data_IF_245590785456
#
_entry.id   IF_245590785456
#
_cell.length_a   1.000
_cell.length_b   1.000
_cell.length_c   1.000
_cell.angle_alpha   90.00
_cell.angle_beta   90.00
_cell.angle_gamma   90.00
#
_symmetry.space_group_name_H-M   'P 1'
#
loop_
_entity.id
_entity.type
_entity.pdbx_description
1 polymer ?
#
# COMPACT_ATOMS: atom_id res chain seq x y z
N UNK A 1 44.02 5.48 -24.20
CA UNK A 1 43.39 5.05 -25.13
C UNK A 1 42.01 6.00 -24.44
N UNK A 2 41.07 6.51 -25.23
CA UNK A 2 40.17 8.08 -25.15
C UNK A 2 38.87 7.21 -25.66
N UNK A 3 37.88 7.80 -24.30
CA UNK A 3 36.14 7.15 -24.63
C UNK A 3 35.68 8.05 -25.38
N UNK A 4 34.94 7.66 -26.31
CA UNK A 4 33.76 8.54 -27.06
C UNK A 4 32.93 9.75 -26.47
N UNK A 5 32.82 10.64 -27.02
CA UNK A 5 31.51 10.88 -26.78
C UNK A 5 30.45 10.72 -26.41
N UNK A 6 29.23 10.70 -25.52
CA UNK A 6 27.95 9.90 -24.90
C UNK A 6 27.27 10.80 -25.03
N UNK A 7 26.06 11.36 -25.85
CA UNK A 7 24.89 12.15 -25.51
C UNK A 7 24.29 11.63 -24.12
N UNK A 8 23.91 12.67 -23.44
CA UNK A 8 22.50 12.15 -22.63
C UNK A 8 21.25 11.25 -23.46
N UNK A 9 21.38 10.27 -22.57
CA UNK A 9 19.78 9.32 -22.84
C UNK A 9 19.11 9.30 -21.68
N UNK A 10 18.94 10.50 -21.09
CA UNK A 10 18.16 10.58 -19.67
C UNK A 10 16.43 10.49 -20.40
N UNK A 11 15.79 9.44 -19.89
CA UNK A 11 14.01 9.95 -20.59
C UNK A 11 13.34 10.11 -19.19
N UNK A 12 12.60 11.07 -18.73
CA UNK A 12 11.46 11.27 -17.97
C UNK A 12 10.78 10.23 -18.25
N UNK A 13 10.11 9.53 -16.75
CA UNK A 13 9.57 8.21 -16.79
C UNK A 13 8.27 9.20 -15.66
N UNK A 14 7.20 8.70 -15.23
CA UNK A 14 6.42 9.07 -14.69
C UNK A 14 6.01 10.26 -14.35
N UNK A 15 5.63 10.80 -16.12
CA UNK A 15 5.51 12.27 -16.25
C UNK A 15 4.61 12.68 -15.58
N UNK A 16 3.42 12.44 -15.24
CA UNK A 16 2.53 12.16 -14.49
C UNK A 16 2.05 11.21 -12.99
N UNK A 17 1.77 12.27 -12.16
CA UNK A 17 1.81 12.12 -10.64
C UNK A 17 1.22 12.76 -9.58
N UNK A 18 1.42 12.84 -8.49
CA UNK A 18 0.48 13.69 -7.77
C UNK A 18 0.82 15.28 -7.54
N UNK A 19 3.16 15.08 -7.65
CA UNK A 19 3.86 16.37 -8.01
C UNK A 19 3.64 17.22 -8.79
N UNK A 20 3.24 16.53 -10.01
CA UNK A 20 3.31 16.99 -11.70
C UNK A 20 1.65 17.50 -11.73
N UNK A 21 0.72 17.41 -10.79
CA UNK A 21 -0.73 18.41 -10.79
C UNK A 21 -0.68 19.74 -10.69
N UNK A 22 -0.84 20.47 -12.09
CA UNK A 22 -0.84 22.20 -11.95
C UNK A 22 -1.58 22.40 -10.60
N UNK A 23 -1.34 23.94 -10.16
CA UNK A 23 -2.20 24.03 -8.58
C UNK A 23 -3.83 24.20 -8.55
N UNK A 24 -4.37 24.81 -9.97
CA UNK A 24 -5.32 25.07 -10.11
C UNK A 24 -6.32 23.87 -10.07
N UNK A 25 -5.96 22.83 -10.71
CA UNK A 25 -6.39 21.28 -10.66
C UNK A 25 -6.44 20.64 -9.41
N UNK A 26 -5.13 20.81 -8.30
CA UNK A 26 -5.19 20.52 -6.86
C UNK A 26 -6.06 21.34 -6.36
N UNK A 27 -6.41 22.45 -6.76
CA UNK A 27 -7.55 23.34 -6.15
C UNK A 27 -8.82 23.02 -6.22
N UNK A 28 -8.84 22.46 -7.31
CA UNK A 28 -10.01 21.93 -7.53
C UNK A 28 -10.76 20.27 -7.15
N UNK A 29 -9.20 19.50 -7.28
CA UNK A 29 -9.46 18.41 -6.14
C UNK A 29 -9.28 17.99 -5.10
N UNK A 30 -9.37 19.20 -4.54
CA UNK A 30 -9.32 19.28 -3.12
C UNK A 30 -10.82 19.40 -2.09
N UNK A 31 -11.84 20.35 -3.14
CA UNK A 31 -12.78 20.81 -3.38
C UNK A 31 -14.11 19.42 -3.22
N UNK A 32 -13.61 18.85 -4.16
CA UNK A 32 -14.30 17.72 -4.28
C UNK A 32 -14.42 16.97 -2.69
N UNK A 33 -15.69 16.06 -3.00
CA UNK A 33 -16.08 15.52 -1.48
C UNK A 33 -14.99 14.28 -1.67
N UNK A 34 -14.29 14.01 -0.13
CA UNK A 34 -13.13 12.76 -0.07
C UNK A 34 -13.83 11.62 0.23
N UNK A 35 -12.85 10.44 -0.37
CA UNK A 35 -13.82 9.15 0.02
C UNK A 35 -14.19 8.82 1.08
N UNK A 36 -15.30 8.05 1.52
CA UNK A 36 -15.74 7.56 2.92
C UNK A 36 -14.46 7.29 3.77
N UNK A 37 -13.36 7.48 4.93
CA UNK A 37 -12.60 7.03 5.65
C UNK A 37 -12.49 5.74 5.88
N UNK A 38 -12.63 5.01 5.13
CA UNK A 38 -12.65 3.22 4.94
C UNK A 38 -11.15 2.96 6.05
N UNK A 39 -10.00 3.83 6.16
CA UNK A 39 -8.68 3.43 6.59
C UNK A 39 -8.91 3.47 8.02
N UNK A 40 -9.62 3.66 8.43
CA UNK A 40 -10.29 3.15 9.88
C UNK A 40 -10.07 1.76 10.09
N UNK A 41 -10.81 1.53 8.81
CA UNK A 41 -11.43 -0.25 9.19
C UNK A 41 -10.04 -0.89 9.08
N UNK A 42 -9.11 -0.66 8.80
CA UNK A 42 -7.66 -1.33 8.15
C UNK A 42 -7.24 -2.37 9.26
N UNK A 43 -7.66 -1.29 10.24
CA UNK A 43 -7.04 -2.51 11.61
C UNK A 43 -7.80 -3.23 11.83
N UNK A 44 -8.97 -3.36 12.15
CA UNK A 44 -9.54 -4.55 11.69
C UNK A 44 -9.75 -6.17 10.92
N UNK A 45 -9.26 -5.48 10.00
CA UNK A 45 -8.52 -6.72 8.46
C UNK A 45 -7.83 -7.13 9.07
N UNK A 46 -7.01 -6.50 9.42
CA UNK A 46 -5.60 -6.92 10.13
C UNK A 46 -5.53 -8.00 11.02
N UNK A 47 -6.22 -7.45 12.15
CA UNK A 47 -6.47 -8.27 13.42
C UNK A 47 -7.39 -9.70 12.99
N UNK A 48 -8.40 -9.58 11.93
CA UNK A 48 -9.02 -10.87 11.54
C UNK A 48 -8.08 -11.46 10.60
N UNK A 49 -6.83 -11.06 9.65
CA UNK A 49 -6.41 -11.91 9.16
C UNK A 49 -4.98 -12.62 10.25
N UNK A 50 -5.05 -11.89 11.18
CA UNK A 50 -4.09 -12.22 12.72
C UNK A 50 -4.99 -13.11 13.02
N UNK A 51 -6.03 -13.41 13.53
CA UNK A 51 -6.87 -14.67 13.80
C UNK A 51 -7.00 -15.86 13.08
N UNK A 52 -7.34 -15.39 11.81
CA UNK A 52 -7.64 -16.77 11.04
C UNK A 52 -6.67 -17.85 10.70
N UNK A 53 -5.31 -17.04 10.56
CA UNK A 53 -3.77 -17.35 10.49
C UNK A 53 -3.64 -17.88 12.03
N UNK A 54 -4.13 -17.47 13.57
CA UNK A 54 -3.99 -18.06 14.23
C UNK A 54 -5.03 -19.60 14.46
N UNK A 55 -6.08 -19.60 13.71
CA UNK A 55 -7.00 -21.31 14.66
C UNK A 55 -6.34 -22.44 13.26
N UNK A 56 -5.45 -21.78 12.39
CA UNK A 56 -5.31 -22.93 11.57
C UNK A 56 -3.50 -23.83 12.38
N UNK A 57 -3.17 -22.78 13.37
CA UNK A 57 -2.43 -23.08 14.39
C UNK A 57 -2.41 -24.38 15.87
N UNK A 58 -3.88 -24.41 15.59
CA UNK A 58 -4.20 -24.86 16.97
C UNK A 58 -4.81 -26.51 17.02
N UNK A 59 -3.63 -27.05 16.28
CA UNK A 59 -4.05 -28.37 15.97
C UNK A 59 -3.69 -29.05 17.40
N UNK A 60 -4.43 -29.62 18.20
CA UNK A 60 -4.46 -30.73 19.12
C UNK A 60 -3.64 -31.10 20.30
N UNK A 61 -3.76 -30.65 20.99
CA UNK A 61 -3.55 -31.22 22.54
C UNK A 61 -4.99 -31.92 23.46
N UNK A 62 -5.24 -32.72 22.46
CA UNK A 62 -6.65 -33.67 23.08
C UNK A 62 -6.29 -34.73 23.89
N UNK A 63 -5.22 -34.77 24.84
CA UNK A 63 -4.55 -35.55 25.68
C UNK A 63 -4.49 -35.31 27.30
N UNK A 64 -5.22 -34.01 27.45
CA UNK A 64 -5.47 -33.72 29.30
C UNK A 64 -6.49 -34.15 29.53
N UNK A 65 -7.36 -34.93 28.98
CA UNK A 65 -8.56 -35.33 29.76
C UNK A 65 -8.87 -36.99 29.69
N UNK A 66 -7.85 -37.47 30.54
CA UNK A 66 -7.68 -38.74 30.50
C UNK A 66 -7.88 -38.66 32.20
N UNK A 67 -8.11 -38.56 33.01
CA UNK A 67 -8.03 -38.85 34.51
C UNK A 67 -9.26 -39.52 34.69
#
# INVERSE_FOLDING_TARGET
MWKAFRSSSVEDQQVVSRSSVPNPVAEMYISCEKPPALSVLSTYRRIAVEYSDSEDEAELDANEWSD
#
